data_IF_092229955718
#
_entry.id   IF_092229955718
#
_cell.length_a   1.000
_cell.length_b   1.000
_cell.length_c   1.000
_cell.angle_alpha   90.00
_cell.angle_beta   90.00
_cell.angle_gamma   90.00
#
_symmetry.space_group_name_H-M   'P 1'
#
loop_
_entity.id
_entity.type
_entity.pdbx_description
1 polymer ?
#
# COMPACT_ATOMS: atom_id res chain seq x y z
N UNK A 1 -2.26 -15.78 15.74
CA UNK A 1 -2.18 -14.56 15.47
C UNK A 1 -2.69 -13.27 14.57
N UNK A 2 -3.45 -12.31 15.10
CA UNK A 2 -4.05 -11.49 14.18
C UNK A 2 -3.32 -10.66 13.68
N UNK A 3 -3.93 -10.44 12.39
CA UNK A 3 -3.24 -9.73 11.26
C UNK A 3 -4.40 -9.27 11.02
N UNK A 4 -4.37 -7.81 10.68
CA UNK A 4 -5.25 -6.61 10.61
C UNK A 4 -5.07 -5.73 9.10
N UNK A 5 -6.19 -5.98 8.12
CA UNK A 5 -5.62 -5.22 7.08
C UNK A 5 -6.37 -3.46 6.95
N UNK A 6 -6.02 -2.74 7.02
CA UNK A 6 -6.38 -1.21 6.97
C UNK A 6 -5.78 -0.86 5.22
N UNK A 7 -7.44 -0.54 4.88
CA UNK A 7 -7.36 -0.23 3.78
C UNK A 7 -8.16 1.32 3.64
N UNK A 8 -7.18 2.32 3.41
CA UNK A 8 -7.19 3.70 3.50
C UNK A 8 -8.06 4.55 2.31
N UNK A 9 -9.41 4.54 2.46
CA UNK A 9 -9.90 4.68 1.04
C UNK A 9 -10.75 6.10 1.24
N UNK A 10 -10.33 7.55 1.12
CA UNK A 10 -10.94 8.76 1.46
C UNK A 10 -11.61 9.36 0.00
N UNK A 11 -12.68 10.17 0.34
CA UNK A 11 -13.51 10.42 -0.41
C UNK A 11 -12.73 11.81 -1.71
N UNK A 12 -12.04 12.55 -0.74
CA UNK A 12 -11.13 13.49 -1.84
C UNK A 12 -10.10 13.40 -2.41
N UNK A 13 -9.98 13.49 -3.78
CA UNK A 13 -8.70 12.88 -4.26
C UNK A 13 -8.59 14.16 -6.01
N UNK A 14 -7.63 14.70 -5.49
CA UNK A 14 -7.01 15.86 -6.17
C UNK A 14 -7.05 15.38 -8.07
N UNK A 15 -6.34 13.70 -8.51
CA UNK A 15 -6.14 13.74 -9.85
C UNK A 15 -7.81 12.83 -10.77
N UNK A 16 -8.13 12.15 -9.70
CA UNK A 16 -9.38 11.52 -10.27
C UNK A 16 -10.61 11.87 -8.83
N UNK A 17 -12.25 12.39 -9.54
CA UNK A 17 -12.85 12.69 -8.13
C UNK A 17 -13.21 11.16 -7.93
N UNK A 18 -13.79 10.73 -6.70
CA UNK A 18 -13.72 10.15 -5.74
C UNK A 18 -13.01 8.40 -6.75
N UNK A 19 -11.79 8.74 -6.86
CA UNK A 19 -10.49 7.71 -7.55
C UNK A 19 -11.56 6.11 -6.83
N UNK A 20 -11.62 5.76 -5.58
CA UNK A 20 -11.70 4.40 -4.70
C UNK A 20 -12.98 4.06 -5.68
N UNK A 21 -13.93 4.73 -6.25
CA UNK A 21 -15.38 4.48 -6.56
C UNK A 21 -15.29 4.27 -8.38
N UNK A 22 -13.93 4.91 -8.94
CA UNK A 22 -13.78 4.53 -10.32
C UNK A 22 -14.13 3.08 -10.61
N UNK A 23 -14.79 2.73 -11.91
CA UNK A 23 -14.91 1.81 -12.62
C UNK A 23 -13.90 1.36 -13.18
N UNK A 24 -13.10 0.50 -13.16
CA UNK A 24 -12.04 -0.26 -13.56
C UNK A 24 -12.28 -1.91 -14.25
N UNK A 25 -12.68 -1.96 -15.30
CA UNK A 25 -13.13 -3.10 -15.85
C UNK A 25 -15.00 -3.59 -14.87
N UNK A 26 -15.77 -3.41 -15.00
CA UNK A 26 -17.01 -3.28 -14.38
C UNK A 26 -16.65 -3.02 -13.07
N UNK A 27 -15.51 -3.34 -12.47
CA UNK A 27 -15.56 -3.14 -10.42
C UNK A 27 -14.95 -1.58 -9.89
N UNK A 28 -15.64 -1.41 -9.62
CA UNK A 28 -15.33 0.23 -8.62
C UNK A 28 -13.44 -0.05 -8.02
N UNK A 29 -12.46 0.76 -8.16
CA UNK A 29 -10.84 1.03 -8.18
C UNK A 29 -11.21 0.17 -6.37
N UNK A 30 -11.79 0.26 -5.33
CA UNK A 30 -11.85 -0.14 -3.81
C UNK A 30 -12.37 -1.58 -3.92
N UNK A 31 -13.13 -2.49 -5.41
CA UNK A 31 -12.98 -4.11 -5.45
C UNK A 31 -11.63 -4.85 -5.20
N UNK A 32 -10.74 -4.14 -5.90
CA UNK A 32 -9.48 -5.18 -6.26
C UNK A 32 -8.81 -5.20 -5.03
N UNK A 33 -8.59 -4.00 -3.77
CA UNK A 33 -7.87 -4.14 -2.61
C UNK A 33 -8.41 -4.86 -1.64
N UNK A 34 -9.82 -4.72 -1.62
CA UNK A 34 -10.74 -5.04 -0.93
C UNK A 34 -10.71 -6.87 -0.99
N UNK A 35 -10.95 -7.23 -2.17
CA UNK A 35 -10.72 -8.71 -2.72
C UNK A 35 -9.70 -9.36 -2.13
N UNK A 36 -8.36 -8.94 -3.05
CA UNK A 36 -7.04 -9.08 -2.52
C UNK A 36 -6.75 -9.27 -0.92
N UNK A 37 -7.27 -8.53 -0.18
CA UNK A 37 -7.24 -8.57 1.40
C UNK A 37 -8.56 -9.95 1.91
N UNK A 38 -9.51 -10.02 1.41
CA UNK A 38 -10.70 -11.50 1.84
C UNK A 38 -9.83 -12.32 1.52
N UNK A 39 -9.82 -12.65 0.21
CA UNK A 39 -9.02 -13.38 0.14
C UNK A 39 -7.62 -14.16 0.58
N UNK A 40 -6.97 -13.18 0.63
CA UNK A 40 -5.64 -13.52 2.05
C UNK A 40 -5.43 -14.77 2.96
N UNK A 41 -4.70 -15.77 2.76
CA UNK A 41 -5.00 -16.60 3.74
C UNK A 41 -4.56 -16.36 5.15
N UNK A 42 -4.32 -14.95 5.29
CA UNK A 42 -3.25 -14.40 6.33
C UNK A 42 -3.83 -13.76 7.35
N UNK A 43 -4.42 -13.08 6.30
CA UNK A 43 -5.32 -11.55 6.87
C UNK A 43 -6.67 -12.32 7.96
N UNK A 44 -6.66 -11.76 8.72
CA UNK A 44 -7.92 -12.32 9.71
C UNK A 44 -9.29 -11.14 9.43
N UNK A 45 -8.49 -9.80 9.47
CA UNK A 45 -9.77 -8.87 9.71
C UNK A 45 -9.28 -8.09 8.66
N UNK A 46 -10.56 -7.42 7.34
CA UNK A 46 -10.26 -6.15 6.89
C UNK A 46 -11.31 -5.05 6.82
N UNK A 47 -10.21 -3.94 7.13
CA UNK A 47 -11.18 -2.61 7.38
C UNK A 47 -10.60 -1.93 6.24
N UNK A 48 -12.07 -1.25 5.79
CA UNK A 48 -11.61 0.08 5.31
C UNK A 48 -11.84 1.28 6.04
N UNK A 49 -11.11 2.36 6.32
CA UNK A 49 -10.70 3.42 6.33
C UNK A 49 -11.48 4.41 5.78
N UNK A 50 -12.20 5.17 6.09
CA UNK A 50 -13.40 6.31 4.96
C UNK A 50 -13.78 7.40 5.75
N UNK A 51 -13.65 8.39 5.17
CA UNK A 51 -14.29 9.38 5.32
C UNK A 51 -16.15 9.80 4.59
N UNK A 52 -15.85 9.25 3.80
CA UNK A 52 -17.15 9.10 2.48
C UNK A 52 -18.12 8.01 2.57
N UNK A 53 -19.34 8.14 2.80
CA UNK A 53 -20.76 7.52 3.11
C UNK A 53 -20.74 6.36 1.81
N UNK A 54 -20.91 6.83 0.47
CA UNK A 54 -20.44 6.23 -0.36
C UNK A 54 -19.37 4.82 -0.60
N UNK A 55 -18.31 5.55 -0.51
CA UNK A 55 -17.47 4.57 -0.18
C UNK A 55 -17.36 3.09 0.93
N UNK A 56 -17.84 4.15 2.33
CA UNK A 56 -18.00 2.98 2.91
C UNK A 56 -19.52 1.91 2.61
N UNK A 57 -20.31 2.82 2.41
CA UNK A 57 -21.41 1.61 1.58
C UNK A 57 -20.81 0.45 0.43
N UNK A 58 -20.29 0.57 -0.34
CA UNK A 58 -19.76 -0.14 -1.26
C UNK A 58 -18.45 -1.03 -0.28
N UNK A 59 -17.74 -1.13 0.10
CA UNK A 59 -16.98 -1.35 0.82
C UNK A 59 -17.50 -2.55 1.85
N UNK A 60 -18.81 -2.35 2.72
CA UNK A 60 -19.88 -3.28 3.47
C UNK A 60 -20.44 -3.90 2.54
N UNK A 61 -20.90 -3.67 1.15
CA UNK A 61 -21.26 -4.96 0.23
C UNK A 61 -19.94 -5.69 0.05
N UNK A 62 -18.85 -4.88 -0.43
CA UNK A 62 -17.52 -6.28 -0.76
C UNK A 62 -17.23 -7.07 0.29
N UNK A 63 -17.74 -7.05 1.61
CA UNK A 63 -17.86 -7.61 2.99
C UNK A 63 -16.67 -7.37 3.63
N UNK A 64 -16.17 -6.01 3.43
CA UNK A 64 -14.51 -5.71 4.45
C UNK A 64 -15.96 -4.75 5.65
N UNK A 65 -15.29 -4.65 6.62
CA UNK A 65 -15.72 -3.93 7.94
C UNK A 65 -15.06 -2.46 7.54
N UNK A 66 -16.03 -1.22 8.22
CA UNK A 66 -16.03 0.03 7.85
C UNK A 66 -15.40 1.00 9.43
N UNK A 67 -14.72 1.38 9.41
CA UNK A 67 -14.33 2.51 10.20
C UNK A 67 -14.46 3.89 9.68
N UNK A 68 -15.49 4.99 10.04
CA UNK A 68 -15.54 5.54 9.83
C UNK A 68 -14.94 7.00 10.22
N UNK A 69 -13.51 7.07 9.22
CA UNK A 69 -12.66 8.61 10.18
C UNK A 69 -13.38 10.24 10.08
N UNK A 70 -12.65 10.88 10.84
CA UNK A 70 -12.77 12.60 10.58
C UNK A 70 -12.20 12.89 10.28
N UNK A 71 -13.27 13.83 9.04
CA UNK A 71 -12.79 14.95 8.06
C UNK A 71 -11.13 15.57 8.06
N UNK A 72 -10.55 15.86 9.07
CA UNK A 72 -9.39 15.81 8.97
C UNK A 72 -8.62 15.01 8.99
N UNK A 73 -8.42 13.60 8.98
CA UNK A 73 -7.70 12.43 8.33
C UNK A 73 -8.07 12.07 7.22
N UNK A 74 -8.55 13.19 6.38
CA UNK A 74 -9.00 12.60 4.86
C UNK A 74 -8.69 14.19 4.18
N UNK A 75 -7.44 14.86 4.95
CA UNK A 75 -7.26 15.84 3.94
C UNK A 75 -6.33 15.20 2.85
N UNK A 76 -5.87 16.03 2.14
CA UNK A 76 -4.50 16.08 1.19
C UNK A 76 -3.21 15.84 1.52
N UNK A 77 -3.03 16.78 2.77
CA UNK A 77 -1.74 16.49 3.78
C UNK A 77 -1.84 15.40 4.55
N UNK A 78 -2.99 14.73 4.93
CA UNK A 78 -3.23 13.66 6.59
C UNK A 78 -2.41 12.60 5.53
N UNK A 79 -1.05 12.47 7.08
CA UNK A 79 -0.33 11.81 6.74
C UNK A 79 -1.13 9.73 7.17
N UNK A 80 -0.74 9.12 6.65
CA UNK A 80 -1.29 7.84 7.21
C UNK A 80 -1.50 7.37 8.14
N UNK A 81 -0.22 7.55 8.98
CA UNK A 81 0.07 6.87 10.30
C UNK A 81 -1.22 7.25 11.42
N UNK A 82 -1.75 8.45 11.48
CA UNK A 82 -2.68 9.32 12.43
C UNK A 82 -4.25 8.07 11.83
N UNK A 83 -4.62 7.39 10.52
CA UNK A 83 -5.65 7.10 10.06
C UNK A 83 -5.49 5.34 10.54
N UNK A 84 -4.08 5.17 10.72
CA UNK A 84 -4.05 3.48 11.61
C UNK A 84 -4.14 3.68 12.96
N UNK A 85 -3.46 4.79 13.48
CA UNK A 85 -3.92 4.80 14.88
C UNK A 85 -5.42 5.03 15.10
N UNK A 86 -6.28 5.64 14.52
CA UNK A 86 -7.47 5.56 14.71
C UNK A 86 -8.50 4.62 14.30
N UNK A 87 -7.91 3.68 13.07
CA UNK A 87 -8.37 2.08 13.03
C UNK A 87 -8.31 1.49 14.19
N UNK A 88 -6.98 1.45 14.89
CA UNK A 88 -6.75 1.01 15.87
C UNK A 88 -7.61 1.00 17.63
N UNK A 89 -7.61 2.28 17.54
CA UNK A 89 -8.11 2.77 18.83
C UNK A 89 -9.65 2.63 18.44
N UNK A 90 -10.29 2.44 17.12
CA UNK A 90 -12.10 2.40 17.30
C UNK A 90 -12.12 0.46 17.68
N UNK A 91 -11.07 -0.54 17.10
CA UNK A 91 -11.54 -1.57 16.86
C UNK A 91 -10.84 -2.01 18.60
N UNK A 92 -9.93 -1.23 19.56
CA UNK A 92 -9.89 -1.68 20.88
C UNK A 92 -11.33 -1.22 21.29
N UNK A 93 -11.21 -0.23 21.21
CA UNK A 93 -12.86 0.77 21.60
C UNK A 93 -13.81 -0.63 21.89
N UNK A 94 -14.57 -0.52 20.52
CA UNK A 94 -15.98 -1.33 20.30
C UNK A 94 -15.69 -2.38 20.18
N UNK A 95 -14.46 -3.19 19.69
CA UNK A 95 -14.56 -4.94 20.00
C UNK A 95 -13.45 -5.75 20.25
N UNK A 96 -12.64 -5.22 21.57
CA UNK A 96 -11.91 -5.56 21.67
C UNK A 96 -10.74 -6.31 21.12
N UNK A 97 -10.60 -5.54 20.08
CA UNK A 97 -9.78 -6.08 18.67
C UNK A 97 -8.62 -5.42 18.81
N UNK A 98 -7.36 -6.28 19.61
CA UNK A 98 -5.84 -6.61 19.00
C UNK A 98 -4.95 -6.67 18.42
N UNK A 99 -4.42 -6.31 16.84
CA UNK A 99 -3.74 -7.06 16.01
C UNK A 99 -2.09 -7.13 16.34
N UNK A 100 -1.58 -8.31 15.97
CA UNK A 100 -0.02 -8.45 16.38
C UNK A 100 0.27 -7.61 15.18
N UNK A 101 -0.06 -7.97 13.99
CA UNK A 101 0.44 -7.21 12.54
C UNK A 101 -0.62 -6.36 11.90
N UNK A 102 -0.49 -5.42 11.95
CA UNK A 102 -1.06 -4.54 10.46
C UNK A 102 -0.33 -4.50 9.37
N UNK A 103 -1.75 -4.26 8.05
CA UNK A 103 -1.00 -4.41 6.99
C UNK A 103 -2.05 -3.72 6.41
N UNK A 104 -0.89 -2.83 5.62
CA UNK A 104 -1.74 -1.48 4.44
C UNK A 104 -1.95 -1.37 3.75
N UNK A 105 -2.38 -1.36 2.97
CA UNK A 105 -2.72 -1.99 1.65
C UNK A 105 -3.90 -0.72 0.95
N UNK A 106 -2.44 -0.02 -0.23
CA UNK A 106 -3.29 1.10 -0.96
C UNK A 106 -3.86 1.08 -1.98
N UNK A 107 -5.27 1.64 -2.31
CA UNK A 107 -6.06 1.52 -3.75
C UNK A 107 -5.53 1.81 -4.99
N UNK A 108 -4.71 2.52 -4.39
CA UNK A 108 -4.02 2.93 -6.22
C UNK A 108 -3.68 1.85 -6.87
N UNK A 109 -2.86 0.29 -6.46
CA UNK A 109 -2.45 -0.55 -6.74
C UNK A 109 -2.89 -1.92 -6.95
N UNK A 110 -4.11 -2.15 -8.26
CA UNK A 110 -4.99 -3.05 -8.50
C UNK A 110 -4.56 -3.82 -8.73
N UNK A 111 -3.53 -4.03 -9.42
CA UNK A 111 -2.96 -5.46 -9.65
C UNK A 111 -2.04 -6.13 -8.65
N UNK A 112 -2.40 -5.95 -7.32
CA UNK A 112 -1.52 -6.51 -6.18
C UNK A 112 -3.06 -7.51 -5.99
N UNK A 113 -2.53 -8.94 -5.48
CA UNK A 113 -3.04 -10.01 -5.47
C UNK A 113 -3.26 -10.68 -3.63
N UNK A 114 -4.17 -11.49 -3.34
CA UNK A 114 -3.99 -12.17 -2.25
C UNK A 114 -2.45 -13.05 -2.06
N UNK A 115 -1.97 -13.54 -3.29
CA UNK A 115 -0.97 -14.40 -3.25
C UNK A 115 0.34 -13.42 -2.61
N UNK A 116 0.39 -12.10 -3.24
CA UNK A 116 1.85 -11.20 -3.12
C UNK A 116 1.39 -10.94 -1.70
N UNK A 117 0.24 -10.96 -1.04
CA UNK A 117 -0.01 -9.95 0.55
C UNK A 117 0.70 -11.24 1.40
N UNK A 118 0.32 -12.52 0.74
CA UNK A 118 0.53 -13.68 1.71
C UNK A 118 2.25 -14.33 1.74
N UNK A 119 2.62 -13.83 0.45
CA UNK A 119 4.11 -14.20 0.45
C UNK A 119 5.08 -13.21 1.03
N UNK A 120 4.66 -11.71 0.99
CA UNK A 120 5.06 -10.82 1.84
C UNK A 120 5.07 -11.19 3.28
N UNK A 121 4.11 -11.58 4.22
CA UNK A 121 3.44 -11.84 5.37
C UNK A 121 4.75 -13.18 5.62
N UNK A 122 4.14 -14.09 4.87
CA UNK A 122 5.26 -15.49 4.83
C UNK A 122 6.88 -14.84 4.79
N UNK A 123 7.31 -14.06 3.68
CA UNK A 123 8.67 -13.76 4.03
C UNK A 123 9.43 -12.47 5.39
N UNK A 124 8.02 -12.04 5.76
CA UNK A 124 7.91 -11.49 7.06
C UNK A 124 8.27 -11.80 8.36
N UNK A 125 7.78 -13.18 8.28
CA UNK A 125 7.72 -14.39 9.51
C UNK A 125 8.97 -14.97 9.26
N UNK A 126 9.46 -15.37 7.71
CA UNK A 126 10.97 -16.33 7.94
C UNK A 126 11.59 -15.73 8.54
N UNK A 127 11.46 -14.01 8.05
CA UNK A 127 13.16 -13.78 8.27
C UNK A 127 13.26 -12.61 9.18
N UNK A 128 12.25 -12.44 10.23
CA UNK A 128 11.82 -11.95 11.47
C UNK A 128 12.04 -10.94 11.61
N UNK A 129 11.67 -10.05 10.43
CA UNK A 129 11.35 -8.94 10.30
C UNK A 129 10.25 -8.30 11.04
N UNK A 130 10.97 -6.71 11.45
CA UNK A 130 9.51 -6.10 11.91
C UNK A 130 8.50 -4.99 11.54
N UNK A 131 9.34 -5.03 10.18
CA UNK A 131 8.24 -4.36 9.16
C UNK A 131 8.53 -5.04 7.88
N UNK A 132 7.20 -4.58 6.79
CA UNK A 132 8.55 -5.25 5.69
C UNK A 132 7.11 -4.03 4.77
N UNK A 133 7.89 -3.44 3.81
CA UNK A 133 7.28 -3.14 2.21
C UNK A 133 7.61 -4.17 0.92
N UNK A 134 6.63 -3.56 -0.07
CA UNK A 134 6.42 -3.96 -1.16
C UNK A 134 6.94 -2.91 -2.05
N UNK A 135 7.47 -3.65 -3.22
CA UNK A 135 8.38 -2.83 -4.40
C UNK A 135 8.45 -3.79 -5.34
N UNK A 136 9.21 -3.07 -6.83
CA UNK A 136 9.92 -3.80 -7.58
C UNK A 136 11.73 -3.45 -7.88
N UNK A 137 12.10 -4.85 -8.55
CA UNK A 137 13.48 -4.37 -8.88
C UNK A 137 13.95 -4.05 -9.99
N UNK A 138 14.82 -2.91 -10.47
CA UNK A 138 15.06 -2.58 -11.78
C UNK A 138 16.94 -2.28 -11.82
N UNK A 139 17.52 -2.54 -13.03
CA UNK A 139 18.80 -2.43 -12.95
C UNK A 139 18.66 -1.17 -13.52
N UNK A 140 18.83 0.01 -13.32
CA UNK A 140 18.94 1.21 -14.19
C UNK A 140 19.61 2.42 -13.03
N UNK A 141 20.30 3.51 -13.58
CA UNK A 141 21.22 4.73 -13.07
C UNK A 141 19.92 5.31 -13.06
N UNK A 142 20.17 5.88 -11.66
CA UNK A 142 19.26 6.87 -11.63
C UNK A 142 19.86 8.50 -11.43
N UNK A 143 19.48 9.43 -11.74
CA UNK A 143 20.02 11.09 -11.60
C UNK A 143 18.84 12.00 -10.92
N UNK A 144 19.33 12.87 -10.87
CA UNK A 144 19.06 13.72 -9.73
C UNK A 144 19.17 15.09 -10.58
N UNK A 145 17.47 15.62 -11.18
CA UNK A 145 17.55 17.58 -11.63
C UNK A 145 17.27 18.04 -9.78
N UNK A 146 18.72 19.28 -10.68
CA UNK A 146 18.77 20.29 -9.37
C UNK A 146 18.24 21.61 -10.76
N UNK A 147 17.80 22.73 -9.75
CA UNK A 147 17.59 24.02 -10.66
C UNK A 147 18.28 24.13 -11.83
N UNK A 148 19.88 23.91 -11.78
CA UNK A 148 20.56 23.96 -13.61
C UNK A 148 21.51 23.36 -13.65
N UNK A 149 21.24 21.81 -13.42
CA UNK A 149 22.07 20.80 -13.25
C UNK A 149 21.55 19.19 -13.29
N UNK A 150 22.05 18.43 -13.53
CA UNK A 150 21.69 17.00 -13.38
C UNK A 150 23.00 16.13 -12.65
N UNK A 151 23.08 15.12 -11.99
CA UNK A 151 23.97 14.92 -11.31
C UNK A 151 23.17 13.35 -10.66
N UNK A 152 24.24 12.16 -11.38
CA UNK A 152 24.01 10.46 -10.44
C UNK A 152 23.63 10.85 -9.73
N UNK A 153 22.71 9.66 -8.66
CA UNK A 153 22.34 9.71 -7.69
C UNK A 153 22.73 8.28 -6.49
N UNK A 154 23.63 8.14 -7.59
CA UNK A 154 24.07 6.77 -6.54
C UNK A 154 25.58 5.90 -7.42
N UNK A 155 26.40 6.56 -8.39
CA UNK A 155 27.56 6.40 -8.79
C UNK A 155 28.40 7.54 -8.98
N UNK A 156 29.51 7.30 -9.32
CA UNK A 156 30.32 8.29 -9.69
C UNK A 156 30.39 7.79 -11.49
N UNK A 157 30.08 10.10 -11.84
CA UNK A 157 29.97 9.64 -13.58
C UNK A 157 31.63 8.90 -14.24
N UNK A 158 32.55 9.43 -13.51
CA UNK A 158 33.68 8.65 -13.60
C UNK A 158 34.59 7.74 -14.11
N UNK A 159 33.82 6.72 -12.92
CA UNK A 159 33.68 5.13 -12.69
C UNK A 159 32.44 4.46 -12.96
N UNK A 160 31.47 4.84 -13.55
CA UNK A 160 30.36 3.97 -14.21
C UNK A 160 30.05 2.51 -14.58
N UNK A 161 29.58 1.67 -13.13
CA UNK A 161 29.79 0.69 -12.85
C UNK A 161 29.11 -0.20 -13.87
N UNK A 162 29.59 -1.51 -14.40
CA UNK A 162 29.13 -2.41 -15.32
C UNK A 162 27.57 -3.04 -14.33
N UNK A 163 26.66 -3.02 -14.85
CA UNK A 163 25.46 -3.49 -14.88
C UNK A 163 25.62 -4.70 -13.59
N UNK A 164 26.36 -5.97 -14.03
CA UNK A 164 27.04 -6.62 -13.14
C UNK A 164 27.25 -6.40 -11.61
N UNK A 165 27.73 -5.00 -11.66
CA UNK A 165 28.74 -4.48 -10.29
C UNK A 165 27.64 -3.24 -10.10
N UNK A 166 26.66 -3.05 -10.45
CA UNK A 166 25.70 -1.70 -9.75
C UNK A 166 24.47 -2.72 -8.94
N UNK A 167 23.97 -3.41 -8.38
CA UNK A 167 23.70 -4.19 -7.79
C UNK A 167 22.07 -3.78 -8.02
N UNK A 168 21.29 -4.39 -7.51
CA UNK A 168 19.54 -4.36 -7.95
C UNK A 168 18.93 -2.81 -6.89
N UNK A 169 18.57 -1.92 -7.48
CA UNK A 169 17.93 -0.78 -7.09
C UNK A 169 16.01 -1.24 -7.04
N UNK A 170 15.81 -1.00 -5.61
CA UNK A 170 14.68 -1.33 -5.36
C UNK A 170 13.93 -0.41 -4.99
N UNK A 171 12.76 -0.17 -5.67
CA UNK A 171 11.67 1.17 -6.23
C UNK A 171 10.42 0.46 -4.73
N UNK A 172 9.94 1.81 -3.95
CA UNK A 172 8.71 1.48 -3.69
C UNK A 172 7.61 1.43 -4.41
N UNK A 173 6.46 0.72 -4.32
CA UNK A 173 5.18 0.75 -5.15
C UNK A 173 4.05 0.63 -4.33
N UNK A 174 4.35 0.80 -2.81
CA UNK A 174 3.00 1.25 -2.17
C UNK A 174 1.83 0.43 -2.11
N UNK A 175 2.10 -1.09 -2.63
CA UNK A 175 0.78 -1.57 -2.63
C UNK A 175 0.96 -2.21 -1.16
N UNK A 176 1.91 -2.73 -0.70
CA UNK A 176 2.02 -3.59 0.94
C UNK A 176 2.76 -2.94 1.38
N UNK A 177 2.19 -2.06 2.98
CA UNK A 177 3.40 -2.08 4.26
C UNK A 177 2.41 -2.91 5.07
N UNK A 178 3.57 -3.88 6.02
CA UNK A 178 3.37 -4.58 7.17
C UNK A 178 4.24 -4.28 8.22
N UNK A 179 3.58 -4.27 9.08
CA UNK A 179 4.31 -3.62 10.33
C UNK A 179 3.69 -4.80 11.94
N UNK A 180 4.30 -5.20 12.29
CA UNK A 180 4.65 -5.48 13.81
C UNK A 180 3.63 -4.27 14.81
N UNK A 181 2.63 -4.30 15.23
CA UNK A 181 1.64 -2.95 16.32
C UNK A 181 2.36 -2.53 16.92
N UNK A 182 3.41 -3.56 18.11
CA UNK A 182 4.66 -2.96 18.82
C UNK A 182 5.16 -1.82 18.06
N UNK A 183 5.92 -2.45 17.52
CA UNK A 183 6.27 -1.44 16.64
C UNK A 183 6.37 -0.18 15.79
N UNK A 184 5.14 -0.09 15.20
CA UNK A 184 4.26 1.00 14.80
C UNK A 184 3.58 1.87 15.72
N UNK A 185 3.46 1.16 17.30
CA UNK A 185 3.17 2.49 18.22
C UNK A 185 4.19 2.78 18.90
N UNK A 186 5.77 2.34 19.24
CA UNK A 186 6.70 2.54 19.47
C UNK A 186 7.17 3.74 18.63
N UNK A 187 7.51 3.69 17.08
CA UNK A 187 7.77 4.21 16.37
C UNK A 187 6.96 6.05 15.83
N UNK A 188 5.67 5.26 15.47
CA UNK A 188 4.41 6.21 15.21
C UNK A 188 5.01 6.18 13.64
N UNK A 189 5.68 5.04 12.66
CA UNK A 189 6.15 4.75 11.79
C UNK A 189 5.43 3.65 11.41
N UNK A 190 4.73 3.60 9.86
CA UNK A 190 4.66 1.97 9.57
C UNK A 190 5.45 1.33 8.56
N UNK A 191 6.84 1.78 8.42
CA UNK A 191 8.45 1.25 8.45
C UNK A 191 9.19 1.53 9.33
N UNK A 192 9.53 0.16 10.73
CA UNK A 192 10.34 0.65 11.38
C UNK A 192 10.98 -0.55 11.50
N UNK A 193 12.03 -0.68 12.77
CA UNK A 193 13.29 -1.86 13.11
C UNK A 193 13.54 -2.45 12.04
N UNK A 194 13.70 -3.84 11.84
CA UNK A 194 14.32 -4.83 10.97
C UNK A 194 13.51 -4.86 10.05
N UNK A 195 13.58 -3.69 8.61
CA UNK A 195 13.15 -4.09 7.71
C UNK A 195 13.39 -4.96 6.64
N UNK A 196 12.08 -5.21 6.28
CA UNK A 196 12.05 -6.15 4.34
C UNK A 196 12.18 -5.91 3.34
N UNK A 197 11.82 -6.45 2.61
CA UNK A 197 11.26 -5.89 1.27
C UNK A 197 10.96 -7.00 0.38
N UNK A 198 9.36 -7.08 -0.21
CA UNK A 198 8.86 -8.02 -0.91
C UNK A 198 8.84 -7.16 -2.08
N UNK A 199 9.94 -8.11 -3.43
CA UNK A 199 9.90 -7.65 -4.48
C UNK A 199 8.62 -8.46 -5.19
N UNK A 200 7.86 -7.95 -5.77
CA UNK A 200 6.68 -7.74 -6.62
C UNK A 200 7.22 -7.46 -8.21
N UNK A 201 6.31 -8.58 -9.07
CA UNK A 201 6.73 -8.42 -10.52
C UNK A 201 6.04 -6.94 -11.00
N UNK A 202 6.99 -6.31 -11.63
CA UNK A 202 7.05 -4.91 -12.36
C UNK A 202 5.57 -4.35 -13.20
N UNK A 203 5.16 -5.64 -13.55
CA UNK A 203 3.72 -5.20 -14.27
C UNK A 203 3.08 -5.14 -13.75
N UNK A 204 2.75 -6.03 -11.77
CA UNK A 204 1.90 -5.95 -11.43
C UNK A 204 2.21 -4.52 -9.76
N UNK A 205 3.15 -3.94 -10.48
CA UNK A 205 3.44 -2.46 -9.92
C UNK A 205 3.21 -1.12 -10.07
N UNK A 206 2.68 -1.80 -11.05
CA UNK A 206 1.99 -0.17 -11.35
C UNK A 206 0.71 0.50 -10.29
N UNK A 207 0.91 1.95 -10.43
CA UNK A 207 -0.22 2.47 -9.33
C UNK A 207 -1.02 3.63 -10.40
N UNK A 208 -2.34 3.94 -10.16
CA UNK A 208 -3.35 4.60 -10.32
C UNK A 208 -3.24 6.42 -9.55
N UNK A 209 -2.05 6.83 -10.30
CA UNK A 209 -2.60 8.36 -9.88
C UNK A 209 -3.54 9.17 -10.91
N UNK A 210 -3.27 9.22 -11.50
CA UNK A 210 -3.70 9.89 -13.04
C UNK A 210 -5.03 9.15 -13.79
N UNK A 211 -5.81 9.49 -14.49
CA UNK A 211 -6.61 9.18 -15.81
C UNK A 211 -5.55 8.80 -16.59
N UNK A 212 -4.21 8.67 -16.75
CA UNK A 212 -3.51 8.11 -18.32
C UNK A 212 -2.89 6.52 -18.03
N UNK A 213 -2.70 6.81 -16.31
CA UNK A 213 -2.99 5.50 -15.69
C UNK A 213 -3.74 4.78 -15.31
N UNK A 214 -4.82 5.16 -15.36
CA UNK A 214 -6.45 4.60 -15.37
C UNK A 214 -6.26 3.61 -16.36
N UNK A 215 -6.18 4.45 -17.96
CA UNK A 215 -6.40 3.99 -19.24
C UNK A 215 -5.24 2.67 -19.37
N UNK A 216 -4.27 3.26 -18.90
CA UNK A 216 -2.86 2.23 -19.06
C UNK A 216 -3.43 0.62 -18.16
N UNK A 217 -3.85 0.88 -16.92
CA UNK A 217 -3.66 -0.60 -16.14
C UNK A 217 -5.07 -0.94 -16.95
N UNK A 218 -6.06 -0.30 -17.60
CA UNK A 218 -7.37 -1.02 -17.77
C UNK A 218 -7.06 -2.20 -19.07
N UNK A 219 -5.92 -2.15 -19.36
CA UNK A 219 -5.29 -3.13 -20.50
C UNK A 219 -4.77 -4.17 -20.30
N UNK A 220 -4.09 -4.01 -18.84
CA UNK A 220 -3.29 -5.06 -18.11
C UNK A 220 -4.46 -6.26 -17.62
N UNK A 221 -6.03 -5.49 -17.19
CA UNK A 221 -7.07 -5.97 -16.26
C UNK A 221 -8.10 -6.94 -17.26
N UNK A 222 -7.81 -6.66 -19.02
CA UNK A 222 -8.65 -7.48 -19.75
C UNK A 222 -8.09 -8.48 -20.33
N UNK A 223 -6.92 -8.55 -20.08
CA UNK A 223 -6.15 -10.37 -20.32
C UNK A 223 -5.57 -11.27 -18.66
#
# INVERSE_FOLDING_TARGET
MRVLSIIPARGGSKGINLKNLVILNQKPLLYYTVMASLESKIINKTVVSTDNKKIGKTALELGAEVVYRPKKLATDTAQLEPVVDHVLAHLEEYQDYNPEIIVILQNTSPLRTAKHIDEALTLMKKKKYDSILSGFSIHTFLWKQFKNSIKPSDYDPKRRPIRQKSGEQLFENGAIFATKTKCFIKSRCRISGKIGFYVMPLEKSYNIDSQKDLKAIRKFLKN
#
